data_IF_262369790438
#
_entry.id   IF_262369790438
#
_cell.length_a   1.000
_cell.length_b   1.000
_cell.length_c   1.000
_cell.angle_alpha   90.00
_cell.angle_beta   90.00
_cell.angle_gamma   90.00
#
_symmetry.space_group_name_H-M   'P 1'
#
loop_
_entity.id
_entity.type
_entity.pdbx_description
1 polymer ?
#
# COMPACT_ATOMS: atom_id res chain seq x y z
N UNK A 1 2.20 7.24 -3.74
CA UNK A 1 2.17 6.34 -5.01
C UNK A 1 3.36 5.30 -5.45
N UNK A 2 4.54 6.06 -4.97
CA UNK A 2 6.14 5.11 -4.94
C UNK A 2 5.83 4.25 -4.18
N UNK A 3 5.63 4.20 -3.19
CA UNK A 3 5.39 2.86 -2.34
C UNK A 3 4.55 1.92 -2.83
N UNK A 4 3.49 2.32 -3.24
CA UNK A 4 2.41 1.58 -3.35
C UNK A 4 2.34 0.71 -5.37
N UNK A 5 3.51 1.30 -5.41
CA UNK A 5 4.19 0.56 -6.94
C UNK A 5 5.07 0.01 -6.03
N UNK A 6 6.08 0.00 -5.29
CA UNK A 6 7.15 -1.38 -4.95
C UNK A 6 6.18 -2.29 -4.33
N UNK A 7 5.12 -1.85 -3.67
CA UNK A 7 4.58 -3.39 -3.06
C UNK A 7 4.09 -3.77 -3.53
N UNK A 8 3.05 -3.38 -5.18
CA UNK A 8 2.17 -3.93 -5.98
C UNK A 8 2.89 -4.35 -7.35
N UNK A 9 4.12 -4.03 -7.62
CA UNK A 9 4.64 -4.22 -8.75
C UNK A 9 3.70 -3.17 -9.88
N UNK A 10 2.80 -2.48 -9.55
CA UNK A 10 2.17 -1.95 -10.47
C UNK A 10 2.39 -1.12 -11.42
N UNK A 11 1.93 -1.03 -12.72
CA UNK A 11 2.33 0.50 -13.61
C UNK A 11 1.47 1.49 -13.04
N UNK A 12 2.82 2.69 -13.36
CA UNK A 12 2.48 4.07 -13.05
C UNK A 12 0.79 4.54 -12.80
N UNK A 13 -0.11 3.89 -14.06
CA UNK A 13 -1.07 4.39 -14.06
C UNK A 13 -2.38 3.46 -13.42
N UNK A 14 -1.96 2.52 -13.03
CA UNK A 14 -2.63 1.27 -12.32
C UNK A 14 -2.71 1.97 -10.81
N UNK A 15 -1.24 1.63 -10.29
CA UNK A 15 -0.59 2.47 -9.52
C UNK A 15 -1.62 3.93 -8.53
N UNK A 16 -1.45 4.56 -9.75
CA UNK A 16 -2.21 5.78 -9.18
C UNK A 16 -3.83 5.76 -8.83
N UNK A 17 -4.32 5.15 -9.80
CA UNK A 17 -5.77 4.37 -9.67
C UNK A 17 -6.09 3.56 -8.41
N UNK A 18 -5.40 2.75 -7.65
CA UNK A 18 -5.44 1.96 -6.56
C UNK A 18 -5.26 3.13 -5.51
N UNK A 19 -4.53 4.21 -5.57
CA UNK A 19 -4.22 5.15 -4.80
C UNK A 19 -5.58 6.23 -4.60
N UNK A 20 -6.05 6.85 -5.76
CA UNK A 20 -7.01 7.44 -5.96
C UNK A 20 -8.42 6.85 -5.66
N UNK A 21 -8.62 5.35 -6.05
CA UNK A 21 -9.75 4.63 -5.83
C UNK A 21 -9.76 4.14 -4.26
N UNK A 22 -8.91 4.35 -2.93
CA UNK A 22 -9.11 4.12 -1.58
C UNK A 22 -10.56 4.22 -1.17
N UNK A 23 -10.96 3.77 -0.29
CA UNK A 23 -10.13 2.42 0.02
C UNK A 23 -10.16 1.20 -0.63
N UNK A 24 -8.92 0.77 -0.99
CA UNK A 24 -8.51 -0.65 -1.75
C UNK A 24 -7.22 -1.45 -0.91
N UNK A 25 -7.39 -2.52 -0.61
CA UNK A 25 -6.42 -3.51 -0.08
C UNK A 25 -5.03 -3.16 -1.28
N UNK A 26 -3.97 -2.58 -0.62
CA UNK A 26 -2.48 -2.48 -1.33
C UNK A 26 -1.70 -3.91 -1.20
N UNK A 27 -1.91 -5.07 -0.24
CA UNK A 27 -1.66 -6.18 -0.21
C UNK A 27 -2.09 -7.04 0.93
N UNK A 28 -2.48 -8.49 0.45
CA UNK A 28 -3.53 -9.20 0.93
C UNK A 28 -2.48 -10.30 1.31
N UNK A 29 -3.35 -11.38 2.29
CA UNK A 29 -2.27 -12.93 3.05
C UNK A 29 -0.94 -12.32 3.24
N UNK A 30 -0.54 -11.56 4.08
CA UNK A 30 0.74 -10.72 4.33
C UNK A 30 1.01 -11.53 6.03
N UNK A 31 1.92 -11.43 6.21
CA UNK A 31 2.52 -12.18 7.71
C UNK A 31 1.95 -10.58 8.39
N UNK A 32 2.12 -10.99 9.50
CA UNK A 32 1.88 -9.73 10.78
C UNK A 32 3.23 -9.00 10.79
N UNK A 33 4.34 -9.09 10.37
CA UNK A 33 5.81 -8.45 10.45
C UNK A 33 5.25 -8.07 9.32
N UNK A 34 5.41 -8.31 7.77
CA UNK A 34 5.02 -7.61 6.92
C UNK A 34 3.92 -6.66 6.54
N UNK A 35 2.78 -6.72 7.47
CA UNK A 35 1.75 -5.78 7.47
C UNK A 35 2.27 -4.46 8.44
N UNK A 36 2.80 -5.10 9.19
CA UNK A 36 3.66 -4.17 10.22
C UNK A 36 4.46 -3.07 9.45
N UNK A 37 5.85 -3.78 8.57
CA UNK A 37 6.51 -2.92 7.73
C UNK A 37 5.48 -2.52 6.50
N UNK A 38 4.73 -2.83 6.29
CA UNK A 38 4.25 -2.32 4.77
C UNK A 38 3.26 -0.98 5.69
N UNK A 39 2.76 -0.87 7.07
CA UNK A 39 1.70 -0.20 7.32
C UNK A 39 2.74 1.50 7.76
N UNK A 40 4.11 1.09 8.33
CA UNK A 40 5.37 2.11 8.69
C UNK A 40 5.65 2.81 7.44
N UNK A 41 6.13 2.17 6.26
CA UNK A 41 6.32 2.38 4.74
C UNK A 41 5.59 3.44 4.23
N UNK A 42 4.08 3.13 4.67
CA UNK A 42 2.99 4.00 3.87
C UNK A 42 2.65 5.01 5.17
N UNK A 43 2.92 5.17 6.42
CA UNK A 43 2.48 6.02 7.46
C UNK A 43 3.33 6.91 7.13
N UNK A 44 4.81 6.62 6.96
CA UNK A 44 5.87 7.49 7.05
C UNK A 44 6.23 8.60 5.80
N UNK A 45 4.75 8.29 4.92
CA UNK A 45 4.60 9.01 3.47
C UNK A 45 3.44 9.83 3.40
N UNK A 46 3.06 9.82 4.67
CA UNK A 46 1.73 10.22 5.56
C UNK A 46 0.12 9.26 4.80
N UNK A 47 0.23 8.30 4.38
CA UNK A 47 -0.56 7.68 3.99
C UNK A 47 -1.31 7.17 5.04
N UNK A 48 -2.52 6.54 4.92
CA UNK A 48 -3.38 5.83 6.37
C UNK A 48 -3.41 4.14 5.86
N UNK A 49 -2.93 3.40 6.92
CA UNK A 49 -3.21 1.99 6.49
C UNK A 49 -3.89 1.30 7.81
N UNK A 50 -4.79 0.57 7.22
CA UNK A 50 -5.90 -0.18 7.66
C UNK A 50 -5.11 -1.60 7.96
N UNK A 51 -4.92 -2.23 9.13
CA UNK A 51 -4.95 -4.21 8.86
C UNK A 51 -5.65 -4.86 9.44
N UNK A 52 -6.48 -5.43 8.16
CA UNK A 52 -7.58 -6.02 8.77
C UNK A 52 -7.28 -7.88 8.78
#
# INVERSE_FOLDING_TARGET
IKEVRALTGLGLKEAKNLVEDAPTAVKEDVSKDEANEIKEKLEAVGATVELK
#
